data_IF_542356540829
#
_entry.id   IF_542356540829
#
_cell.length_a   1.000
_cell.length_b   1.000
_cell.length_c   1.000
_cell.angle_alpha   90.00
_cell.angle_beta   90.00
_cell.angle_gamma   90.00
#
_symmetry.space_group_name_H-M   'P 1'
#
loop_
_entity.id
_entity.type
_entity.pdbx_description
1 polymer ?
#
# COMPACT_ATOMS: atom_id res chain seq x y z
N UNK A 1 -9.90 -22.32 31.14
CA UNK A 1 -9.19 -20.89 30.82
C UNK A 1 -9.49 -20.69 29.39
N UNK A 2 -10.46 -20.02 28.96
CA UNK A 2 -10.26 -18.77 27.19
C UNK A 2 -10.09 -17.79 27.60
N UNK A 3 -8.90 -17.13 26.13
CA UNK A 3 -8.83 -15.85 26.02
C UNK A 3 -8.04 -16.06 24.70
N UNK A 4 -8.61 -16.31 23.62
CA UNK A 4 -7.47 -16.15 22.29
C UNK A 4 -6.68 -14.79 22.45
N UNK A 5 -5.20 -15.02 22.33
CA UNK A 5 -4.54 -14.39 22.27
C UNK A 5 -4.31 -13.17 20.64
N UNK A 6 -5.46 -12.59 20.69
CA UNK A 6 -6.06 -11.52 19.55
C UNK A 6 -4.70 -11.27 18.91
N UNK A 7 -4.31 -11.78 17.46
CA UNK A 7 -3.34 -11.04 16.94
C UNK A 7 -3.36 -9.81 16.65
N UNK A 8 -2.80 -9.07 17.39
CA UNK A 8 -2.08 -7.67 17.38
C UNK A 8 -0.89 -7.71 16.79
N UNK A 9 -1.18 -7.93 15.62
CA UNK A 9 -0.01 -7.33 14.76
C UNK A 9 -0.94 -6.64 13.40
N UNK A 10 -1.34 -5.72 13.77
CA UNK A 10 -2.35 -4.22 13.00
C UNK A 10 -1.30 -3.50 12.42
N UNK A 11 -0.36 -4.17 11.68
CA UNK A 11 0.26 -3.29 10.47
C UNK A 11 -0.11 -1.94 10.82
N UNK A 12 0.25 -0.55 11.18
CA UNK A 12 -0.24 0.46 11.43
C UNK A 12 -0.11 0.76 10.15
N UNK A 13 -1.53 0.64 9.34
CA UNK A 13 -1.44 1.29 7.96
C UNK A 13 -1.62 2.80 8.32
N UNK A 14 -0.80 3.96 6.90
CA UNK A 14 -0.96 4.99 6.93
C UNK A 14 -2.26 5.93 6.72
N UNK A 15 -2.32 6.09 7.69
CA UNK A 15 -3.91 6.86 7.91
C UNK A 15 -3.97 7.80 6.70
N UNK A 16 -3.30 8.39 6.22
CA UNK A 16 -3.49 9.52 5.67
C UNK A 16 -3.68 9.10 4.11
N UNK A 17 -2.82 7.73 3.55
CA UNK A 17 -3.61 7.18 2.21
C UNK A 17 -4.80 7.09 1.84
N UNK A 18 -5.19 6.08 3.34
CA UNK A 18 -6.91 5.35 3.53
C UNK A 18 -7.79 6.52 3.32
N UNK A 19 -7.34 7.72 4.29
CA UNK A 19 -8.39 9.01 4.44
C UNK A 19 -8.38 9.81 2.85
N UNK A 20 -7.03 9.91 2.48
CA UNK A 20 -7.50 10.72 0.64
C UNK A 20 -8.14 9.58 0.10
N UNK A 21 -7.88 8.41 -0.06
CA UNK A 21 -9.04 7.34 -0.92
C UNK A 21 -9.70 7.06 -0.60
N UNK A 22 -10.45 7.22 0.81
CA UNK A 22 -11.96 7.39 1.30
C UNK A 22 -12.92 8.47 1.08
N UNK A 23 -12.33 9.30 0.72
CA UNK A 23 -12.95 10.77 0.66
C UNK A 23 -13.07 11.14 -0.92
N UNK A 24 -12.52 10.31 -1.78
CA UNK A 24 -12.99 10.03 -3.01
C UNK A 24 -13.75 8.61 -3.78
N UNK A 25 -13.48 7.54 -3.00
CA UNK A 25 -13.51 5.84 -3.46
C UNK A 25 -13.45 5.06 -2.10
N UNK A 26 -14.73 5.54 -0.85
CA UNK A 26 -15.01 4.76 -0.29
C UNK A 26 -14.51 2.76 0.24
N UNK A 27 -15.36 2.78 -0.83
CA UNK A 27 -15.38 0.96 -1.22
C UNK A 27 -14.07 0.71 -1.72
N UNK A 28 -12.98 1.36 -1.93
CA UNK A 28 -12.06 0.52 -3.07
C UNK A 28 -10.66 1.42 -1.57
N UNK A 29 -10.88 2.34 -0.23
CA UNK A 29 -9.96 2.79 0.33
C UNK A 29 -9.22 1.67 0.92
N UNK A 30 -10.08 0.49 1.23
CA UNK A 30 -9.19 -0.85 2.05
C UNK A 30 -8.53 -1.73 0.80
N UNK A 31 -8.75 -1.49 0.04
CA UNK A 31 -8.18 -2.81 -0.74
C UNK A 31 -6.81 -1.78 -1.74
N UNK A 32 -7.21 -0.20 -1.65
CA UNK A 32 -5.88 0.20 -2.59
C UNK A 32 -4.75 1.02 -1.09
N UNK A 33 -5.17 0.88 -0.40
CA UNK A 33 -4.39 0.89 0.63
C UNK A 33 -3.30 -0.24 1.26
N UNK A 34 -4.61 -1.58 0.80
CA UNK A 34 -3.69 -2.81 1.08
C UNK A 34 -2.37 -2.91 0.42
N UNK A 35 -2.70 -2.99 -1.00
CA UNK A 35 -1.78 -2.88 -2.06
C UNK A 35 -1.03 -1.21 -2.43
N UNK A 36 -0.94 -0.67 -1.86
CA UNK A 36 0.16 0.60 -1.30
C UNK A 36 1.08 0.24 0.00
N UNK A 37 0.68 -0.22 0.66
CA UNK A 37 1.46 -0.78 2.15
C UNK A 37 2.13 -2.31 1.38
N UNK A 38 1.83 -3.31 0.80
CA UNK A 38 2.48 -3.87 -0.07
C UNK A 38 3.41 -3.31 -0.81
N UNK A 39 3.26 -2.75 -1.77
CA UNK A 39 4.07 -1.75 -2.62
C UNK A 39 5.51 -1.68 -1.87
N UNK A 40 4.98 -0.41 -0.84
CA UNK A 40 5.82 0.39 -0.26
C UNK A 40 7.19 -0.56 0.58
N UNK A 41 6.61 -1.96 1.41
CA UNK A 41 7.07 -3.04 1.81
C UNK A 41 7.99 -3.63 1.15
N UNK A 42 7.85 -3.85 -0.59
CA UNK A 42 8.81 -4.32 -1.57
C UNK A 42 9.71 -3.37 -2.23
N UNK A 43 8.99 -2.24 -2.20
CA UNK A 43 10.25 -1.38 -2.82
C UNK A 43 11.37 -0.59 -1.68
N UNK A 44 10.69 -0.69 -0.12
CA UNK A 44 11.74 -1.12 0.59
C UNK A 44 12.66 -2.11 0.66
N UNK A 45 11.88 -3.50 1.05
CA UNK A 45 13.07 -4.57 0.51
C UNK A 45 13.88 -4.63 -0.49
N UNK A 46 13.58 -4.36 -1.53
CA UNK A 46 14.57 -3.83 -2.97
C UNK A 46 15.68 -2.82 -2.67
N UNK A 47 15.02 -1.83 -2.24
CA UNK A 47 15.94 -0.84 -1.85
C UNK A 47 17.40 -0.94 -0.90
N UNK A 48 16.70 -1.64 -0.44
CA UNK A 48 18.14 -2.55 0.62
C UNK A 48 18.38 -3.82 0.46
N UNK A 49 18.08 -4.47 -0.91
CA UNK A 49 19.04 -5.06 -1.58
C UNK A 49 20.08 -4.69 -2.76
N UNK A 50 19.88 -3.14 -2.98
CA UNK A 50 20.43 -2.78 -3.58
C UNK A 50 20.16 -2.44 -5.35
N UNK A 51 18.93 -2.59 -5.03
CA UNK A 51 18.40 -1.98 -6.37
C UNK A 51 18.09 -0.59 -6.69
N UNK A 52 18.78 -0.57 -8.17
CA UNK A 52 19.02 1.03 -8.77
C UNK A 52 17.70 1.97 -8.24
N UNK A 53 17.40 3.31 -7.99
CA UNK A 53 16.58 4.20 -7.82
C UNK A 53 15.93 4.60 -9.45
N UNK A 54 16.50 4.63 -10.36
CA UNK A 54 15.66 3.85 -12.11
C UNK A 54 14.93 2.66 -11.52
N UNK A 55 15.57 1.68 -11.16
CA UNK A 55 14.57 0.41 -11.28
C UNK A 55 13.00 0.71 -10.25
N UNK A 56 13.51 1.03 -8.94
CA UNK A 56 12.63 1.30 -7.82
C UNK A 56 11.61 2.14 -8.73
N UNK A 57 11.82 3.44 -9.23
CA UNK A 57 10.87 4.21 -10.10
C UNK A 57 10.18 4.07 -11.12
N UNK A 58 10.41 2.77 -12.06
CA UNK A 58 10.17 2.05 -12.49
C UNK A 58 8.79 1.24 -12.27
N UNK A 59 9.16 0.39 -11.18
CA UNK A 59 7.94 -0.31 -10.65
C UNK A 59 6.78 1.06 -9.82
N UNK A 60 7.15 1.54 -9.49
CA UNK A 60 6.33 2.84 -8.49
C UNK A 60 5.26 3.20 -10.29
N UNK A 61 5.66 3.44 -11.30
CA UNK A 61 5.35 3.81 -12.29
C UNK A 61 3.95 2.74 -12.93
N UNK A 62 4.60 1.31 -13.06
CA UNK A 62 3.56 0.60 -13.81
C UNK A 62 2.47 0.53 -12.18
N UNK A 63 3.03 0.67 -10.91
CA UNK A 63 1.95 0.85 -9.71
C UNK A 63 0.78 2.20 -10.35
N UNK A 64 1.48 3.06 -10.88
CA UNK A 64 0.57 4.19 -11.05
C UNK A 64 -0.47 3.88 -11.96
N UNK A 65 0.05 3.27 -13.19
CA UNK A 65 -1.15 2.86 -13.97
C UNK A 65 -2.16 2.02 -13.74
N UNK A 66 -2.35 1.23 -12.73
CA UNK A 66 -3.23 0.66 -11.54
C UNK A 66 -4.11 1.21 -10.90
N UNK A 67 -3.78 2.33 -10.46
CA UNK A 67 -4.23 3.10 -9.87
C UNK A 67 -5.44 3.90 -10.60
N UNK A 68 -4.81 4.78 -11.74
CA UNK A 68 -5.15 5.57 -12.41
C UNK A 68 -7.06 4.75 -13.05
N UNK A 69 -6.64 3.24 -13.21
CA UNK A 69 -7.53 2.45 -13.42
C UNK A 69 -8.75 2.41 -12.27
N UNK A 70 -8.17 2.13 -10.87
CA UNK A 70 -9.30 1.76 -9.75
C UNK A 70 -9.56 3.51 -9.35
N UNK A 71 -8.80 4.65 -9.67
CA UNK A 71 -9.54 5.69 -9.04
C UNK A 71 -9.10 6.78 -10.08
N UNK A 72 -10.26 6.57 -11.17
CA UNK A 72 -10.40 7.57 -12.59
C UNK A 72 -10.53 9.37 -11.14
N UNK A 73 -9.85 10.15 -12.25
CA UNK A 73 -10.26 12.10 -11.81
C UNK A 73 -11.76 12.01 -11.65
#
# INVERSE_FOLDING_TARGET
MPGGRQANGMLRREPKIQQYIARHRPQDALRVTDYMDTLMLGLSAKAREGDSLPRLLETVRLAGLALEHILPA
#
